data_IF_581914237622
#
_entry.id   IF_581914237622
#
_cell.length_a   1.000
_cell.length_b   1.000
_cell.length_c   1.000
_cell.angle_alpha   90.00
_cell.angle_beta   90.00
_cell.angle_gamma   90.00
#
_symmetry.space_group_name_H-M   'P 1'
#
loop_
_entity.id
_entity.type
_entity.pdbx_description
1 polymer ?
#
# COMPACT_ATOMS: atom_id res chain seq x y z
N UNK A 1 -33.26 -6.58 -47.44
CA UNK A 1 -34.14 -6.41 -45.99
C UNK A 1 -33.94 -4.77 -45.37
N UNK A 2 -35.03 -4.72 -44.93
CA UNK A 2 -34.36 -3.11 -44.25
C UNK A 2 -34.20 -3.21 -42.95
N UNK A 3 -33.51 -1.55 -42.65
CA UNK A 3 -32.92 -1.78 -41.21
C UNK A 3 -33.57 -1.43 -40.28
N UNK A 4 -33.41 -2.34 -39.13
CA UNK A 4 -34.44 -1.74 -38.21
C UNK A 4 -33.96 -0.97 -37.01
N UNK A 5 -33.16 -0.06 -37.48
CA UNK A 5 -32.67 1.24 -37.33
C UNK A 5 -33.64 2.54 -37.48
N UNK A 6 -32.89 2.67 -38.74
CA UNK A 6 -33.07 3.69 -39.89
C UNK A 6 -33.99 3.67 -41.07
N UNK A 7 -34.42 2.10 -41.04
CA UNK A 7 -35.31 2.13 -42.29
C UNK A 7 -35.06 1.76 -43.83
N UNK A 8 -33.75 1.97 -43.91
CA UNK A 8 -32.93 1.81 -45.29
C UNK A 8 -32.96 0.70 -45.91
N UNK A 9 -33.32 0.35 -46.92
CA UNK A 9 -33.17 -0.70 -47.58
C UNK A 9 -31.78 -1.55 -47.93
N UNK A 10 -31.82 -2.46 -47.54
CA UNK A 10 -30.23 -3.19 -47.52
C UNK A 10 -30.27 -4.13 -48.23
N UNK A 11 -29.22 -4.68 -49.14
CA UNK A 11 -28.68 -5.97 -49.40
C UNK A 11 -28.42 -6.80 -48.56
N UNK A 12 -29.32 -8.07 -49.47
CA UNK A 12 -29.34 -9.54 -48.15
C UNK A 12 -27.95 -9.88 -47.89
N UNK A 13 -28.03 -10.23 -46.68
CA UNK A 13 -26.52 -10.32 -45.88
C UNK A 13 -25.76 -9.48 -46.00
N UNK A 14 -25.86 -8.26 -45.27
CA UNK A 14 -25.28 -6.82 -45.09
C UNK A 14 -25.02 -7.04 -43.36
N UNK A 15 -23.73 -7.12 -43.05
CA UNK A 15 -23.10 -7.31 -41.76
C UNK A 15 -23.50 -6.15 -40.87
N UNK A 16 -23.51 -4.71 -41.53
CA UNK A 16 -23.66 -3.20 -41.09
C UNK A 16 -24.96 -2.50 -42.24
N UNK A 17 -25.16 -1.84 -41.52
CA UNK A 17 -25.71 -0.46 -42.50
C UNK A 17 -25.14 0.48 -42.82
N UNK A 18 -25.32 0.74 -43.78
CA UNK A 18 -24.26 1.55 -44.72
C UNK A 18 -25.08 3.33 -44.41
N UNK A 19 -25.99 3.27 -44.22
CA UNK A 19 -26.64 4.37 -43.88
C UNK A 19 -26.40 5.36 -42.26
N UNK A 20 -26.95 4.01 -41.48
CA UNK A 20 -26.34 4.49 -39.85
C UNK A 20 -25.33 3.75 -39.27
N UNK A 21 -25.07 3.09 -40.02
CA UNK A 21 -24.08 2.38 -39.18
C UNK A 21 -24.63 0.96 -38.32
N UNK A 22 -25.37 0.65 -38.12
CA UNK A 22 -26.37 -0.37 -37.48
C UNK A 22 -25.52 -1.70 -37.71
N UNK A 23 -24.98 -2.47 -36.97
CA UNK A 23 -24.78 -4.04 -37.09
C UNK A 23 -25.80 -4.56 -37.29
N UNK A 24 -25.97 -5.79 -38.12
CA UNK A 24 -26.80 -6.42 -38.92
C UNK A 24 -26.60 -8.19 -38.89
N UNK A 25 -26.52 -8.86 -37.84
CA UNK A 25 -26.28 -10.41 -38.32
C UNK A 25 -26.52 -11.08 -36.82
N UNK A 26 -27.08 -12.79 -36.96
CA UNK A 26 -27.04 -13.17 -36.08
C UNK A 26 -26.16 -13.44 -35.25
N UNK A 27 -26.43 -12.57 -34.16
CA UNK A 27 -25.54 -12.59 -33.14
C UNK A 27 -25.00 -11.18 -32.78
N UNK A 28 -25.38 -10.51 -32.77
CA UNK A 28 -25.98 -9.10 -32.29
C UNK A 28 -25.77 -8.74 -30.92
N UNK A 29 -25.32 -9.76 -30.00
CA UNK A 29 -25.15 -9.83 -28.56
C UNK A 29 -23.36 -10.13 -29.00
N UNK A 30 -22.84 -9.31 -29.55
CA UNK A 30 -21.34 -8.81 -28.83
C UNK A 30 -21.58 -8.54 -27.67
N UNK A 31 -20.48 -9.33 -26.57
CA UNK A 31 -20.37 -9.65 -25.14
C UNK A 31 -20.40 -7.69 -24.92
N UNK A 32 -21.26 -7.13 -23.75
CA UNK A 32 -21.19 -6.16 -23.27
C UNK A 32 -20.19 -6.72 -22.51
N UNK A 33 -19.31 -6.46 -23.32
CA UNK A 33 -18.16 -5.87 -21.87
C UNK A 33 -18.03 -4.87 -21.14
N UNK A 34 -18.26 -5.29 -19.64
CA UNK A 34 -18.22 -4.26 -18.52
C UNK A 34 -17.29 -2.94 -18.75
N UNK A 35 -17.94 -2.38 -18.87
CA UNK A 35 -16.85 -0.82 -18.97
C UNK A 35 -16.03 -0.92 -18.19
N UNK A 36 -14.73 -0.90 -18.58
CA UNK A 36 -13.39 -1.01 -17.87
C UNK A 36 -13.60 -0.09 -16.38
N UNK A 37 -13.15 -0.54 -15.30
CA UNK A 37 -12.84 -0.06 -13.92
C UNK A 37 -12.56 1.63 -13.93
N UNK A 38 -11.78 1.38 -14.91
CA UNK A 38 -11.04 2.85 -15.11
C UNK A 38 -10.99 3.43 -16.19
N UNK A 39 -11.21 4.21 -16.18
CA UNK A 39 -11.17 5.50 -17.70
C UNK A 39 -10.18 5.41 -18.33
N UNK A 40 -9.74 4.35 -19.31
CA UNK A 40 -8.54 4.71 -20.11
C UNK A 40 -7.56 3.02 -20.29
N UNK A 41 -8.11 1.58 -19.54
CA UNK A 41 -7.80 0.26 -19.48
C UNK A 41 -7.82 -0.06 -20.91
N UNK A 42 -6.95 -0.60 -22.18
CA UNK A 42 -6.81 -1.38 -23.00
C UNK A 42 -7.92 -2.18 -22.65
N UNK A 43 -8.54 -2.89 -23.52
CA UNK A 43 -9.53 -3.62 -23.22
C UNK A 43 -8.95 -5.36 -23.69
N UNK A 44 -9.06 -5.79 -22.71
CA UNK A 44 -8.15 -7.31 -22.32
C UNK A 44 -6.96 -7.65 -21.72
N UNK A 45 -6.52 -6.75 -21.19
CA UNK A 45 -5.41 -6.79 -20.15
C UNK A 45 -5.94 -6.90 -18.63
N UNK A 46 -5.28 -7.97 -17.94
CA UNK A 46 -5.52 -8.11 -16.49
C UNK A 46 -4.77 -7.08 -15.74
N UNK A 47 -4.85 -5.92 -15.63
CA UNK A 47 -4.16 -4.97 -14.88
C UNK A 47 -4.35 -4.81 -13.37
N UNK A 48 -3.57 -5.60 -12.56
CA UNK A 48 -3.72 -5.36 -10.85
C UNK A 48 -4.18 -3.87 -10.87
N UNK A 49 -5.02 -3.79 -9.55
CA UNK A 49 -5.39 -3.10 -9.01
C UNK A 49 -4.34 -1.64 -8.67
N UNK A 50 -4.41 -0.57 -8.70
CA UNK A 50 -3.70 0.50 -7.66
C UNK A 50 -4.19 0.21 -6.91
N UNK A 51 -3.35 0.72 -5.69
CA UNK A 51 -3.21 0.58 -3.80
C UNK A 51 -3.39 1.57 -3.42
N UNK A 52 -4.48 1.88 -2.55
CA UNK A 52 -4.89 3.05 -1.47
C UNK A 52 -3.47 3.42 -0.58
N UNK A 53 -3.60 4.54 -0.98
CA UNK A 53 -2.35 5.80 -0.24
C UNK A 53 -2.70 5.55 1.57
N UNK A 54 -4.06 5.61 1.51
CA UNK A 54 -4.25 6.02 3.09
C UNK A 54 -4.31 4.60 3.97
N UNK A 55 -5.08 3.27 3.31
CA UNK A 55 -4.97 2.12 3.83
C UNK A 55 -3.53 1.92 4.34
N UNK A 56 -2.13 2.00 3.10
CA UNK A 56 -1.18 1.57 3.48
C UNK A 56 -0.39 3.05 4.25
N UNK A 57 -0.61 4.41 4.29
CA UNK A 57 -0.41 4.79 5.84
C UNK A 57 -0.57 4.44 7.14
N UNK A 58 -2.00 4.11 6.85
CA UNK A 58 -2.92 3.27 8.22
C UNK A 58 -2.10 2.23 9.40
N UNK A 59 -1.62 1.23 8.02
CA UNK A 59 -1.13 0.27 8.18
C UNK A 59 0.11 0.09 8.78
N UNK A 60 0.85 1.70 8.38
CA UNK A 60 2.42 1.33 8.66
C UNK A 60 2.41 2.46 9.88
N UNK A 61 1.23 3.29 9.98
CA UNK A 61 0.95 4.05 11.65
C UNK A 61 1.28 3.48 12.59
N UNK A 62 0.20 2.30 12.23
CA UNK A 62 -0.25 1.40 13.66
C UNK A 62 0.76 0.28 14.03
N UNK A 63 1.54 0.01 13.18
CA UNK A 63 1.98 -1.05 12.83
C UNK A 63 3.37 -0.80 11.80
N UNK A 64 4.15 -0.24 12.35
CA UNK A 64 5.67 0.17 11.16
C UNK A 64 5.96 -1.41 10.65
N UNK A 65 6.16 -1.20 9.42
CA UNK A 65 6.09 -2.06 7.89
C UNK A 65 5.33 -2.71 7.35
N UNK A 66 3.96 -2.99 8.09
CA UNK A 66 2.81 -3.78 7.34
C UNK A 66 2.41 -2.70 6.75
N UNK A 67 2.68 -1.60 6.12
CA UNK A 67 2.32 -0.81 4.88
C UNK A 67 2.93 -1.17 3.97
N UNK A 68 4.73 -1.72 4.03
CA UNK A 68 5.40 -2.11 2.52
C UNK A 68 4.76 -3.39 2.65
N UNK A 69 4.32 -4.38 3.14
CA UNK A 69 4.06 -5.83 2.94
C UNK A 69 2.31 -5.51 2.47
N UNK A 70 1.98 -4.45 2.35
CA UNK A 70 0.54 -4.47 1.87
C UNK A 70 0.48 -4.09 -0.06
N UNK A 71 1.79 -3.19 -0.33
CA UNK A 71 2.27 -2.56 -1.33
C UNK A 71 2.49 -4.03 -1.89
N UNK A 72 3.57 -4.78 -0.79
CA UNK A 72 4.10 -5.90 -1.66
C UNK A 72 5.67 -6.15 -1.72
N UNK A 73 6.39 -4.78 -1.05
CA UNK A 73 7.38 -5.16 -0.23
C UNK A 73 7.87 -5.84 1.14
N UNK A 74 7.63 -7.06 0.71
CA UNK A 74 8.46 -7.76 1.81
C UNK A 74 9.07 -7.66 2.78
N UNK A 75 10.41 -7.37 1.84
CA UNK A 75 11.62 -7.39 2.73
C UNK A 75 11.94 -6.10 3.46
N UNK A 76 11.01 -4.81 3.00
CA UNK A 76 11.18 -3.73 3.47
C UNK A 76 10.53 -3.22 4.89
N UNK A 77 9.20 -4.04 4.59
CA UNK A 77 8.44 -4.25 5.68
C UNK A 77 9.02 -5.08 6.64
N UNK A 78 9.61 -6.06 6.83
CA UNK A 78 10.37 -6.75 7.72
C UNK A 78 11.41 -6.31 8.27
N UNK A 79 11.85 -5.47 7.85
CA UNK A 79 13.09 -4.14 7.98
C UNK A 79 12.73 -3.16 9.03
N UNK A 80 12.06 -2.34 8.35
CA UNK A 80 11.23 -1.78 9.42
C UNK A 80 10.67 -2.30 10.75
N UNK A 81 9.93 -3.12 10.24
CA UNK A 81 8.79 -4.03 11.85
C UNK A 81 10.11 -4.40 12.67
N UNK A 82 10.98 -5.44 12.34
CA UNK A 82 12.35 -5.76 13.40
C UNK A 82 13.50 -4.75 13.77
N UNK A 83 13.47 -3.89 13.07
CA UNK A 83 14.09 -2.50 13.62
C UNK A 83 13.18 -1.90 14.80
N UNK A 84 12.25 -1.60 14.49
CA UNK A 84 11.17 -0.62 15.40
C UNK A 84 10.96 -1.70 16.77
N UNK A 85 10.06 -2.97 16.33
CA UNK A 85 9.81 -3.95 17.30
C UNK A 85 10.89 -4.18 18.37
N UNK A 86 12.35 -4.78 17.90
CA UNK A 86 13.46 -5.16 18.36
C UNK A 86 14.50 -3.62 19.13
N UNK A 87 14.13 -2.32 18.75
CA UNK A 87 14.54 -1.16 19.23
C UNK A 87 13.38 -1.09 20.40
N UNK A 88 12.72 -1.31 20.32
CA UNK A 88 11.00 -1.11 21.61
C UNK A 88 11.21 -2.22 22.56
N UNK A 89 11.69 -3.41 22.02
CA UNK A 89 11.99 -4.56 23.03
C UNK A 89 13.19 -4.37 23.85
N UNK A 90 14.19 -3.98 23.62
CA UNK A 90 15.57 -3.54 24.11
C UNK A 90 15.37 -2.04 25.21
N UNK A 91 14.42 -1.59 24.69
CA UNK A 91 13.89 -0.35 25.81
C UNK A 91 13.19 -0.81 27.32
N UNK A 92 12.01 -1.58 26.64
CA UNK A 92 11.19 -2.17 27.37
C UNK A 92 12.25 -2.95 28.33
N UNK A 93 12.94 -4.17 28.24
CA UNK A 93 14.05 -4.75 28.65
C UNK A 93 15.00 -3.80 29.92
N UNK A 94 15.39 -2.75 29.41
CA UNK A 94 16.51 -1.88 30.01
C UNK A 94 15.28 -1.37 31.12
N UNK A 95 14.37 -0.72 30.57
CA UNK A 95 13.41 -0.18 31.76
C UNK A 95 12.62 -1.41 33.06
N UNK A 96 13.10 -2.38 32.27
CA UNK A 96 12.19 -3.45 33.39
C UNK A 96 13.57 -3.77 34.29
N UNK A 97 14.68 -3.66 34.19
CA UNK A 97 15.50 -3.93 34.66
C UNK A 97 16.29 -3.18 35.55
N UNK A 98 15.93 -1.55 35.54
CA UNK A 98 16.03 -0.60 35.79
C UNK A 98 14.85 -0.60 37.51
N UNK A 99 13.72 -0.61 37.12
CA UNK A 99 12.49 -0.58 37.81
C UNK A 99 13.14 -1.72 39.25
N UNK A 100 13.76 -3.08 38.80
CA UNK A 100 13.92 -3.65 39.63
C UNK A 100 14.93 -3.41 41.02
N UNK A 101 16.20 -2.96 39.97
CA UNK A 101 17.23 -2.16 40.85
C UNK A 101 17.14 -0.92 41.89
N UNK A 102 15.94 -0.02 41.23
CA UNK A 102 15.11 1.10 41.69
C UNK A 102 14.91 0.93 42.85
N UNK A 103 13.60 -0.71 43.05
CA UNK A 103 13.04 -1.20 44.24
C UNK A 103 13.91 -1.22 45.26
N UNK A 104 14.85 -2.20 44.83
CA UNK A 104 16.28 -3.22 45.83
C UNK A 104 16.94 -2.11 46.39
N UNK A 105 17.68 -0.77 45.84
CA UNK A 105 18.52 -0.12 46.29
C UNK A 105 18.25 0.80 47.42
N UNK A 106 18.86 0.98 48.27
CA UNK A 106 19.42 0.87 50.08
C UNK A 106 20.27 2.27 49.95
N UNK A 107 20.69 2.96 48.78
CA UNK A 107 21.88 3.41 48.63
C UNK A 107 21.11 4.97 47.68
N UNK A 108 20.68 6.10 48.54
CA UNK A 108 20.06 6.95 47.65
C UNK A 108 21.23 7.94 46.22
N UNK A 109 22.64 7.72 46.40
CA UNK A 109 23.66 8.20 45.58
C UNK A 109 23.74 7.16 44.62
N UNK A 110 23.66 5.87 44.61
CA UNK A 110 23.38 4.54 43.58
C UNK A 110 22.24 4.62 42.39
N UNK A 111 21.33 5.31 43.64
CA UNK A 111 20.02 5.34 42.71
C UNK A 111 19.98 6.21 41.94
N UNK A 112 20.14 7.34 42.82
CA UNK A 112 20.37 8.98 41.23
C UNK A 112 21.52 8.35 40.19
N UNK A 113 22.84 8.41 40.27
CA UNK A 113 23.60 7.66 39.30
C UNK A 113 22.80 6.63 38.35
N UNK A 114 22.74 5.64 38.36
CA UNK A 114 21.50 4.90 38.12
C UNK A 114 20.58 4.86 37.23
N UNK A 115 20.01 5.83 37.99
CA UNK A 115 18.52 6.28 37.09
C UNK A 115 18.50 7.41 36.06
N UNK A 116 20.21 7.99 36.07
CA UNK A 116 20.65 8.94 35.34
C UNK A 116 20.86 8.18 33.99
N UNK A 117 21.76 7.41 33.92
CA UNK A 117 22.50 6.70 33.04
C UNK A 117 21.21 5.79 31.99
N UNK A 118 20.47 4.98 32.97
CA UNK A 118 19.39 4.64 32.22
C UNK A 118 18.48 5.59 31.59
N UNK A 119 17.90 6.68 31.88
CA UNK A 119 17.10 7.43 31.71
C UNK A 119 17.71 8.24 29.95
N UNK A 120 19.04 8.02 29.91
CA UNK A 120 19.87 9.27 29.00
C UNK A 120 20.49 7.94 27.79
N UNK A 121 20.37 6.97 28.05
CA UNK A 121 20.18 5.74 27.55
C UNK A 121 18.93 5.29 26.60
N UNK A 122 17.80 5.25 27.31
CA UNK A 122 16.49 5.43 26.92
C UNK A 122 16.18 6.03 26.08
N UNK A 123 16.08 7.75 26.35
CA UNK A 123 15.94 8.80 25.50
C UNK A 123 16.59 8.72 24.39
N UNK A 124 17.76 8.40 24.28
CA UNK A 124 18.51 8.43 22.78
C UNK A 124 17.67 7.18 22.09
N UNK A 125 17.17 5.60 22.44
CA UNK A 125 16.48 4.80 21.98
C UNK A 125 15.42 5.35 21.30
N UNK A 126 14.50 6.05 22.22
CA UNK A 126 13.27 6.60 22.04
C UNK A 126 13.27 7.23 21.05
N UNK A 127 13.95 8.19 20.74
CA UNK A 127 14.52 9.36 19.78
C UNK A 127 14.61 8.26 18.72
N UNK A 128 15.79 7.71 18.17
CA UNK A 128 16.09 6.73 16.81
C UNK A 128 14.83 5.97 16.50
N UNK A 129 13.97 5.70 17.65
CA UNK A 129 12.70 4.96 17.19
C UNK A 129 11.49 5.98 16.72
N UNK A 130 11.64 6.93 17.30
CA UNK A 130 10.56 7.88 16.50
C UNK A 130 11.23 8.40 15.17
N UNK A 131 12.05 8.57 14.51
CA UNK A 131 13.02 8.84 13.77
C UNK A 131 12.62 7.82 12.76
N UNK A 132 12.73 6.59 13.29
CA UNK A 132 12.42 5.30 12.70
C UNK A 132 11.04 5.26 11.93
N UNK A 133 10.27 5.41 13.04
CA UNK A 133 8.90 5.87 12.86
C UNK A 133 8.24 6.51 11.94
N UNK A 134 9.01 7.86 11.52
CA UNK A 134 8.67 8.94 10.83
C UNK A 134 8.90 8.48 9.40
N UNK A 135 10.13 7.67 8.84
CA UNK A 135 10.96 7.26 8.05
C UNK A 135 10.27 6.40 7.48
N UNK A 136 9.55 5.66 8.06
CA UNK A 136 8.71 4.22 7.60
C UNK A 136 7.18 4.78 6.70
N UNK A 137 6.92 5.79 7.60
CA UNK A 137 5.58 6.49 7.21
C UNK A 137 5.55 7.23 5.84
N UNK A 138 7.26 8.34 5.63
CA UNK A 138 7.46 8.73 4.20
C UNK A 138 7.65 7.55 3.47
N UNK A 139 8.31 6.51 3.48
CA UNK A 139 8.95 5.66 2.82
C UNK A 139 7.99 4.95 2.18
N UNK A 140 7.01 4.55 3.24
CA UNK A 140 5.71 3.60 2.67
C UNK A 140 4.69 4.14 1.53
N UNK A 141 4.65 5.73 1.71
CA UNK A 141 4.10 6.55 1.26
C UNK A 141 4.51 6.53 -0.41
N UNK A 142 5.92 7.23 -0.39
CA UNK A 142 6.55 7.01 -1.69
C UNK A 142 6.51 5.67 -2.73
N UNK A 143 6.55 4.55 -1.46
CA UNK A 143 6.10 3.32 -2.49
C UNK A 143 4.86 2.86 -2.41
N UNK A 144 3.93 3.46 -1.91
CA UNK A 144 2.54 3.33 -2.62
C UNK A 144 2.27 4.06 -4.09
N UNK A 145 3.06 5.59 -3.97
CA UNK A 145 2.81 5.82 -4.88
C UNK A 145 3.32 5.85 -6.36
N UNK A 146 4.73 4.95 -6.25
CA UNK A 146 5.38 4.44 -7.26
C UNK A 146 4.83 3.16 -7.41
N UNK A 147 4.46 2.58 -6.80
CA UNK A 147 3.21 1.04 -7.26
C UNK A 147 2.52 1.51 -8.15
N UNK A 148 1.55 2.87 -7.97
CA UNK A 148 0.25 3.35 -8.47
C UNK A 148 0.82 3.34 -9.96
N UNK A 149 1.94 4.91 -9.75
CA UNK A 149 2.74 5.11 -11.38
C UNK A 149 2.76 4.18 -12.35
N UNK A 150 3.86 2.71 -11.88
CA UNK A 150 4.25 1.99 -12.60
C UNK A 150 2.77 1.01 -13.25
N UNK A 151 1.60 0.53 -12.51
CA UNK A 151 0.48 0.76 -12.98
C UNK A 151 -0.09 1.28 -13.75
N UNK A 152 -0.05 2.81 -13.90
CA UNK A 152 -0.68 3.63 -14.94
C UNK A 152 -0.27 3.79 -16.26
N UNK A 153 1.44 4.04 -15.93
CA UNK A 153 2.19 3.89 -16.94
C UNK A 153 2.59 2.64 -17.78
N UNK A 154 2.89 0.95 -17.01
CA UNK A 154 3.29 0.06 -17.68
C UNK A 154 2.03 -1.04 -17.79
N UNK A 155 0.90 -0.79 -17.26
CA UNK A 155 -0.26 -2.04 -17.03
C UNK A 155 0.61 -2.79 -15.94
N UNK A 156 1.88 -2.85 -15.40
CA UNK A 156 2.30 -3.86 -14.11
C UNK A 156 2.44 -3.45 -13.14
N UNK A 157 2.49 -4.60 -12.33
CA UNK A 157 3.46 -4.17 -10.60
C UNK A 157 4.77 -4.07 -11.13
N UNK A 158 5.35 -2.81 -10.48
CA UNK A 158 7.01 -3.05 -10.45
C UNK A 158 7.76 -3.71 -9.71
N UNK A 159 6.87 -4.79 -8.71
CA UNK A 159 7.31 -6.10 -8.03
C UNK A 159 6.46 -7.32 -8.03
#
# INVERSE_FOLDING_TARGET
MYCPNCGTELPDNSAFCANCGAKLGPGSNAPVYPAPPYPGQPYGVNVPPQKNEIISLLLAFFFPGLGHIYVGKFARGIIFLVSYFGLSAVEIILIWNAIGDMLMAGDPNVMLNFTGDVAIVTSIISLVTFIIWIVNLVDVYQQTKKYNDAIRTTGKAPW
#
